data_IF_441671575513
#
_entry.id   IF_441671575513
#
_cell.length_a   1.000
_cell.length_b   1.000
_cell.length_c   1.000
_cell.angle_alpha   90.00
_cell.angle_beta   90.00
_cell.angle_gamma   90.00
#
_symmetry.space_group_name_H-M   'P 1'
#
loop_
_entity.id
_entity.type
_entity.pdbx_description
1 polymer ?
#
# COMPACT_ATOMS: atom_id res chain seq x y z
N UNK A 1 0.87 -37.32 9.78
CA UNK A 1 -0.43 -35.86 10.47
C UNK A 1 0.54 -35.13 9.69
N UNK A 2 -0.04 -34.40 8.14
CA UNK A 2 0.48 -33.24 8.17
C UNK A 2 -0.65 -31.95 8.89
N UNK A 3 0.85 -31.16 9.69
CA UNK A 3 0.73 -30.27 10.44
C UNK A 3 -0.19 -29.41 9.74
N UNK A 4 -1.57 -28.80 10.21
CA UNK A 4 -2.83 -27.80 10.00
C UNK A 4 -1.58 -26.30 9.74
N UNK A 5 -1.43 -25.91 8.96
CA UNK A 5 -0.33 -24.57 8.63
C UNK A 5 -1.64 -23.50 8.73
N UNK A 6 -2.12 -22.86 10.14
CA UNK A 6 -2.98 -21.98 10.04
C UNK A 6 -2.63 -20.80 9.37
N UNK A 7 -3.55 -21.06 7.86
CA UNK A 7 -3.43 -19.74 7.00
C UNK A 7 -3.33 -18.36 7.75
N UNK A 8 -2.48 -17.89 7.92
CA UNK A 8 -1.92 -16.28 8.55
C UNK A 8 -3.32 -15.61 7.34
N UNK A 9 -4.21 -15.09 7.70
CA UNK A 9 -4.97 -14.47 6.94
C UNK A 9 -5.03 -12.92 7.47
N UNK A 10 -3.93 -12.69 6.95
CA UNK A 10 -3.51 -11.04 7.03
C UNK A 10 -4.33 -10.17 5.72
N UNK A 11 -5.24 -9.81 6.69
CA UNK A 11 -6.31 -8.49 5.94
C UNK A 11 -5.58 -7.19 6.34
N UNK A 12 -5.10 -6.37 4.80
CA UNK A 12 -4.86 -5.77 4.86
C UNK A 12 -5.56 -4.87 3.38
N UNK A 13 -5.94 -3.91 2.97
CA UNK A 13 -6.11 -2.86 1.79
C UNK A 13 -5.36 -1.90 1.78
N UNK A 14 -4.73 -1.18 0.61
CA UNK A 14 -3.91 -0.17 0.39
C UNK A 14 -4.31 -0.20 -1.30
N UNK A 15 -4.82 1.04 -0.67
CA UNK A 15 -5.65 1.73 -2.64
C UNK A 15 -4.66 3.19 -2.67
N UNK A 16 -4.32 3.37 -3.64
CA UNK A 16 -3.62 4.53 -4.25
C UNK A 16 -4.77 4.79 -5.62
N UNK A 17 -4.46 5.96 -6.14
CA UNK A 17 -5.26 6.57 -7.11
C UNK A 17 -4.81 7.78 -7.80
N UNK A 18 -4.00 8.17 -8.98
CA UNK A 18 -3.35 9.36 -9.34
C UNK A 18 -4.01 9.59 -10.41
N UNK A 19 -4.90 10.84 -10.64
CA UNK A 19 -6.13 10.91 -11.63
C UNK A 19 -5.75 13.01 -11.61
N UNK A 20 -5.49 13.33 -12.85
CA UNK A 20 -5.86 14.39 -13.13
C UNK A 20 -4.50 15.51 -12.33
N UNK A 21 -3.33 14.87 -12.17
CA UNK A 21 -2.23 15.49 -10.94
C UNK A 21 -2.52 15.23 -9.45
N UNK A 22 -3.85 14.89 -9.41
CA UNK A 22 -3.69 14.50 -7.88
C UNK A 22 -3.70 13.23 -7.51
N UNK A 23 -3.05 12.98 -6.76
CA UNK A 23 -3.15 11.75 -5.59
C UNK A 23 -3.62 11.28 -4.56
N UNK A 24 -4.51 10.35 -4.35
CA UNK A 24 -4.68 10.04 -2.79
C UNK A 24 -4.66 8.48 -2.70
N UNK A 25 -4.10 8.26 -1.62
CA UNK A 25 -3.63 6.88 -0.80
C UNK A 25 -4.55 6.71 0.05
N UNK A 26 -5.22 5.42 0.12
CA UNK A 26 -5.68 5.09 1.81
C UNK A 26 -5.80 3.39 2.19
N UNK A 27 -5.93 3.32 3.42
CA UNK A 27 -5.83 2.09 3.74
C UNK A 27 -6.78 1.80 4.80
N UNK A 28 -7.01 0.35 5.27
CA UNK A 28 -7.59 0.18 6.31
C UNK A 28 -6.75 0.58 7.34
N UNK A 29 -7.51 0.54 8.65
CA UNK A 29 -6.48 0.69 9.99
C UNK A 29 -6.57 -0.89 10.53
N UNK A 30 -6.84 -2.12 9.80
CA UNK A 30 -7.08 -3.25 10.39
C UNK A 30 -5.71 -4.26 10.30
N UNK A 31 -5.29 -4.23 11.77
CA UNK A 31 -4.46 -5.59 12.17
C UNK A 31 -5.35 -6.52 12.40
N UNK A 32 -4.97 -7.99 11.72
CA UNK A 32 -5.33 -9.29 12.34
C UNK A 32 -4.34 -9.72 12.80
N UNK A 33 -4.58 -10.93 13.80
CA UNK A 33 -3.65 -11.79 14.31
C UNK A 33 -4.42 -13.22 14.36
N UNK A 34 -3.85 -14.42 13.19
CA UNK A 34 -4.81 -15.42 13.05
C UNK A 34 -6.21 -14.97 12.15
N UNK A 35 -7.40 -15.03 13.02
CA UNK A 35 -9.03 -14.74 12.51
C UNK A 35 -8.93 -13.65 13.74
N UNK A 36 -9.08 -12.96 14.39
CA UNK A 36 -9.01 -12.33 15.33
C UNK A 36 -8.53 -10.63 14.98
N UNK A 37 -9.16 -9.79 15.09
CA UNK A 37 -9.22 -8.13 14.62
C UNK A 37 -8.04 -7.81 15.90
N UNK A 38 -6.78 -7.31 16.23
CA UNK A 38 -6.49 -6.63 17.21
C UNK A 38 -6.41 -5.05 17.53
N UNK A 39 -6.52 -5.23 15.81
CA UNK A 39 -6.23 -3.20 16.02
C UNK A 39 -7.39 -3.28 14.43
N UNK A 40 -8.03 -2.01 14.82
CA UNK A 40 -9.06 -1.13 13.71
C UNK A 40 -8.79 -0.01 13.52
N UNK A 41 -7.18 0.96 14.08
CA UNK A 41 -6.98 1.64 13.32
C UNK A 41 -5.31 2.42 13.31
N UNK A 42 -4.50 1.17 12.77
CA UNK A 42 -3.54 1.17 12.39
C UNK A 42 -2.71 2.26 11.31
N UNK A 43 -2.22 2.84 11.83
CA UNK A 43 -1.33 3.60 10.23
C UNK A 43 -0.54 2.76 9.61
N UNK A 44 -1.41 2.45 8.58
CA UNK A 44 -0.59 1.81 7.24
C UNK A 44 -0.17 2.69 5.57
N UNK A 45 -0.13 3.98 6.33
CA UNK A 45 -0.57 5.03 5.03
C UNK A 45 0.32 6.13 5.84
N UNK A 46 1.55 6.53 5.15
CA UNK A 46 2.63 7.84 5.59
C UNK A 46 2.74 8.61 4.40
N UNK A 47 3.10 10.40 4.68
CA UNK A 47 3.34 10.73 3.89
C UNK A 47 4.98 10.98 3.98
N UNK A 48 5.55 10.60 3.35
CA UNK A 48 7.17 11.07 2.74
C UNK A 48 7.77 12.11 2.37
N UNK A 49 8.67 12.81 2.43
CA UNK A 49 9.64 13.99 1.79
C UNK A 49 8.71 15.09 2.03
N UNK A 50 8.81 15.28 3.01
CA UNK A 50 7.59 16.67 3.27
C UNK A 50 6.58 16.85 2.75
N UNK A 51 5.66 16.05 2.79
CA UNK A 51 4.45 15.69 2.68
C UNK A 51 3.90 15.47 1.08
N UNK A 52 5.09 15.29 -0.32
CA UNK A 52 5.50 15.18 -1.25
C UNK A 52 5.18 13.88 -2.14
N UNK A 53 5.07 12.50 -1.08
CA UNK A 53 5.00 11.29 -1.55
C UNK A 53 4.25 10.62 -0.54
N UNK A 54 3.55 9.76 -0.86
CA UNK A 54 2.56 8.95 -0.05
C UNK A 54 3.40 7.82 -0.26
N UNK A 55 3.15 7.00 0.87
CA UNK A 55 3.15 5.35 0.79
C UNK A 55 2.75 4.38 1.99
N UNK A 56 2.22 3.45 1.82
CA UNK A 56 1.44 2.38 2.21
C UNK A 56 1.74 0.94 1.91
N UNK A 57 1.83 0.10 2.82
CA UNK A 57 2.53 -0.96 3.75
C UNK A 57 1.33 -2.05 3.67
N UNK A 58 2.18 -3.14 3.18
CA UNK A 58 0.99 -4.77 3.39
C UNK A 58 1.80 -5.48 3.43
N UNK A 59 1.84 -6.37 5.20
CA UNK A 59 2.85 -7.32 5.86
C UNK A 59 2.68 -7.49 6.70
N UNK A 60 3.64 -7.33 8.07
CA UNK A 60 3.66 -7.71 9.15
C UNK A 60 3.96 -6.03 9.58
N UNK A 61 3.85 -5.66 10.86
CA UNK A 61 3.65 -4.20 11.23
C UNK A 61 4.81 -3.85 11.70
N UNK A 62 5.93 -4.80 12.21
CA UNK A 62 7.49 -4.58 12.12
C UNK A 62 8.38 -4.53 10.99
N UNK A 63 7.62 -5.22 9.88
CA UNK A 63 8.28 -4.96 8.87
C UNK A 63 8.51 -3.47 7.87
N UNK A 64 7.05 -2.94 8.73
CA UNK A 64 6.63 -2.11 8.07
C UNK A 64 7.62 -0.58 8.27
N UNK A 65 8.12 -0.15 9.34
CA UNK A 65 9.13 0.71 9.83
C UNK A 65 10.09 0.52 9.34
N UNK A 66 10.68 -0.71 9.20
CA UNK A 66 12.26 -0.39 8.95
C UNK A 66 12.21 -0.52 7.43
N UNK A 67 11.55 -0.58 6.48
CA UNK A 67 10.94 0.29 5.00
C UNK A 67 10.81 1.02 5.02
N UNK A 68 9.93 1.87 5.68
CA UNK A 68 9.65 2.89 5.29
C UNK A 68 10.80 3.74 5.72
N UNK A 69 11.78 3.34 6.59
CA UNK A 69 13.01 4.13 7.06
C UNK A 69 14.04 4.10 6.04
N UNK A 70 14.36 2.60 5.57
CA UNK A 70 15.25 2.35 4.36
C UNK A 70 14.82 3.16 3.00
N UNK A 71 13.33 3.44 2.63
CA UNK A 71 12.97 4.06 1.36
C UNK A 71 13.11 5.76 1.86
N UNK A 72 13.11 6.01 3.44
CA UNK A 72 13.37 7.20 3.18
C UNK A 72 15.09 7.85 3.26
N UNK A 73 15.89 6.73 3.59
CA UNK A 73 16.89 7.22 2.81
C UNK A 73 17.30 6.88 1.31
N UNK A 74 16.51 6.43 0.72
CA UNK A 74 16.71 6.94 -0.60
C UNK A 74 16.35 7.87 -1.28
N UNK A 75 15.21 8.47 -0.78
CA UNK A 75 14.87 9.49 -1.32
C UNK A 75 15.16 10.85 -0.74
N UNK A 76 16.15 10.54 0.44
CA UNK A 76 17.49 12.06 0.43
C UNK A 76 18.21 11.72 -0.67
N UNK A 77 18.79 10.58 -0.78
CA UNK A 77 19.91 10.19 -1.87
C UNK A 77 19.79 10.56 -3.40
N UNK A 78 18.25 10.67 -3.42
CA UNK A 78 17.89 10.99 -4.96
C UNK A 78 16.46 11.79 -4.97
N UNK A 79 16.62 12.94 -4.55
CA UNK A 79 15.64 13.98 -4.07
C UNK A 79 14.93 14.45 -5.70
N UNK A 80 13.74 14.12 -5.39
CA UNK A 80 13.07 14.71 -6.73
C UNK A 80 12.75 13.25 -7.77
N UNK A 81 13.89 12.29 -7.47
CA UNK A 81 13.64 10.99 -8.52
C UNK A 81 13.04 9.79 -7.81
N UNK A 82 11.75 10.04 -7.36
CA UNK A 82 11.20 9.06 -7.17
C UNK A 82 11.50 7.57 -8.16
N UNK A 83 11.83 7.82 -9.17
CA UNK A 83 11.68 6.12 -10.01
C UNK A 83 12.96 5.46 -9.42
N UNK A 84 14.19 6.49 -9.27
CA UNK A 84 15.04 5.53 -8.44
C UNK A 84 15.64 5.43 -7.54
N UNK A 85 14.46 5.96 -6.35
CA UNK A 85 14.75 5.72 -5.17
C UNK A 85 14.15 4.46 -4.94
N UNK A 86 12.77 4.00 -5.75
CA UNK A 86 12.41 2.68 -5.84
C UNK A 86 13.38 1.80 -6.65
N UNK A 87 13.93 1.91 -7.16
CA UNK A 87 14.95 0.79 -7.90
C UNK A 87 16.08 0.80 -6.94
N UNK A 88 16.28 1.47 -6.14
CA UNK A 88 17.41 1.48 -5.41
C UNK A 88 16.99 0.79 -4.14
N UNK A 89 15.75 0.80 -3.25
CA UNK A 89 15.00 0.27 -2.32
C UNK A 89 14.85 -1.28 -3.07
N UNK A 90 14.29 -1.29 -3.89
CA UNK A 90 14.38 -2.64 -4.20
C UNK A 90 15.33 -3.81 -4.59
N UNK A 91 16.39 -3.11 -5.06
CA UNK A 91 18.30 -3.79 -5.14
C UNK A 91 18.50 -3.97 -4.07
N UNK A 92 18.50 -2.93 -2.88
CA UNK A 92 18.58 -3.35 -1.30
C UNK A 92 17.87 -4.82 -0.89
N UNK A 93 16.31 -4.39 -0.63
CA UNK A 93 15.47 -5.84 -0.43
C UNK A 93 15.95 -6.67 -0.82
N UNK A 94 16.10 -6.91 -1.96
CA UNK A 94 16.62 -8.74 -2.93
C UNK A 94 17.52 -8.65 -2.44
N UNK A 95 18.63 -8.03 -2.36
CA UNK A 95 19.81 -8.49 -1.67
C UNK A 95 20.52 -8.76 -0.31
N UNK A 96 19.58 -7.89 0.54
CA UNK A 96 19.75 -7.81 2.47
C UNK A 96 19.28 -9.15 2.37
N UNK A 97 20.08 -9.72 3.85
CA UNK A 97 19.83 -10.73 4.17
C UNK A 97 18.81 -11.03 5.02
N UNK A 98 18.64 -9.67 5.59
CA UNK A 98 16.98 -9.41 6.91
C UNK A 98 15.92 -9.03 5.73
N UNK A 99 15.66 -7.61 5.08
CA UNK A 99 15.29 -7.36 3.93
C UNK A 99 14.55 -8.66 3.46
N UNK A 100 15.29 -8.99 2.60
CA UNK A 100 14.40 -10.53 1.95
C UNK A 100 13.82 -10.87 2.09
N UNK A 101 13.63 -11.47 3.67
CA UNK A 101 12.76 -12.66 4.71
C UNK A 101 11.46 -11.81 4.62
N UNK A 102 10.99 -10.45 4.39
CA UNK A 102 10.45 -9.38 4.65
C UNK A 102 8.79 -9.89 3.51
N UNK A 103 8.10 -10.35 3.58
CA UNK A 103 6.41 -10.87 2.78
C UNK A 103 5.96 -9.91 3.00
N UNK A 104 6.37 -8.97 2.15
CA UNK A 104 5.65 -7.08 2.49
C UNK A 104 5.10 -7.24 0.51
N UNK A 105 4.44 -6.22 0.97
CA UNK A 105 4.66 -5.05 -0.58
C UNK A 105 4.32 -3.89 0.08
N UNK A 106 5.21 -2.76 -0.77
CA UNK A 106 5.73 -1.50 -0.67
C UNK A 106 4.56 -0.03 -1.77
N UNK A 107 3.73 0.06 -1.67
CA UNK A 107 3.11 1.20 -2.64
C UNK A 107 3.66 2.41 -2.23
N UNK A 108 3.88 2.84 -2.80
CA UNK A 108 4.49 4.80 -3.02
C UNK A 108 4.41 5.26 -4.53
N UNK A 109 3.81 6.54 -3.70
CA UNK A 109 2.96 7.23 -5.48
C UNK A 109 3.33 8.88 -5.09
N UNK A 110 3.18 9.75 -6.34
CA UNK A 110 3.53 10.83 -5.93
C UNK A 110 2.79 11.57 -7.35
N UNK A 111 2.84 12.82 -7.61
CA UNK A 111 1.70 13.26 -8.54
C UNK A 111 2.24 12.90 -10.06
N UNK A 112 3.42 12.42 -9.75
CA UNK A 112 3.65 11.65 -11.61
C UNK A 112 3.90 10.47 -11.63
N UNK A 113 4.45 9.64 -10.47
CA UNK A 113 4.70 8.00 -10.47
C UNK A 113 3.86 7.50 -9.39
N UNK A 114 3.67 5.92 -9.39
CA UNK A 114 3.20 5.02 -8.54
C UNK A 114 3.46 3.48 -9.00
N UNK A 115 4.09 3.40 -7.62
CA UNK A 115 5.13 2.31 -7.59
C UNK A 115 4.55 1.02 -6.75
N UNK A 116 4.07 -0.19 -7.00
CA UNK A 116 4.36 -1.51 -6.24
C UNK A 116 5.88 -2.11 -5.99
N UNK A 117 6.50 -1.73 -4.79
CA UNK A 117 7.76 -2.36 -4.70
C UNK A 117 7.51 -4.01 -3.66
N UNK A 118 8.09 -4.80 -4.41
CA UNK A 118 8.28 -6.14 -3.69
C UNK A 118 9.71 -6.52 -3.23
N UNK A 119 9.73 -7.95 -2.28
CA UNK A 119 10.91 -8.09 -0.96
C UNK A 119 11.43 -9.49 -2.29
N UNK A 120 10.72 -9.21 -3.69
CA UNK A 120 11.13 -9.58 -4.67
C UNK A 120 12.52 -9.18 -5.32
N UNK A 121 12.00 -8.03 -5.35
CA UNK A 121 12.99 -6.97 -6.23
C UNK A 121 12.45 -6.59 -7.35
N UNK A 122 10.58 -6.65 -7.37
CA UNK A 122 9.82 -6.39 -8.55
C UNK A 122 9.32 -4.93 -8.45
N UNK A 123 9.23 -4.00 -9.20
CA UNK A 123 8.91 -3.01 -9.83
C UNK A 123 7.56 -2.73 -10.64
N UNK A 124 6.31 -2.68 -10.10
CA UNK A 124 5.33 -2.55 -11.08
C UNK A 124 4.74 -0.26 -10.74
N UNK A 125 4.64 -0.73 -12.31
CA UNK A 125 4.20 0.95 -12.44
C UNK A 125 2.63 0.66 -13.15
N UNK A 126 1.77 1.04 -13.03
CA UNK A 126 0.14 0.87 -13.58
C UNK A 126 0.35 1.77 -14.43
N UNK A 127 -0.21 1.94 -15.53
CA UNK A 127 -0.63 2.29 -17.02
C UNK A 127 -1.50 3.30 -16.47
N UNK A 128 -2.83 3.16 -15.89
CA UNK A 128 -3.76 3.87 -15.37
C UNK A 128 -3.72 4.83 -13.91
N UNK A 129 -2.15 4.24 -12.95
CA UNK A 129 -2.06 4.95 -12.13
C UNK A 129 -2.58 4.75 -10.69
N UNK A 130 -3.51 3.53 -11.12
CA UNK A 130 -4.24 3.09 -9.54
C UNK A 130 -3.22 2.13 -9.44
N UNK A 131 -2.98 1.57 -8.32
CA UNK A 131 -2.69 0.56 -7.68
C UNK A 131 -3.33 -0.06 -6.47
N UNK A 132 -3.18 -0.99 -5.78
CA UNK A 132 -3.86 -1.81 -4.67
C UNK A 132 -2.79 -2.87 -4.85
N UNK A 133 -2.93 -3.02 -2.98
CA UNK A 133 -2.07 -4.06 -2.36
C UNK A 133 -2.65 -5.00 -1.25
N UNK A 134 -2.27 -5.48 -0.71
CA UNK A 134 -2.48 -6.32 0.04
C UNK A 134 -3.99 -7.21 0.10
N UNK A 135 -4.76 -8.36 0.86
CA UNK A 135 -5.53 -9.20 0.87
C UNK A 135 -6.68 -8.47 0.57
N UNK A 136 -7.42 -7.34 0.45
CA UNK A 136 -8.26 -6.53 -0.19
C UNK A 136 -7.78 -5.78 -1.55
N UNK A 137 -6.63 -6.42 -2.07
CA UNK A 137 -6.17 -5.17 -3.30
C UNK A 137 -7.18 -5.34 -4.34
N UNK A 138 -7.11 -6.83 -4.69
CA UNK A 138 -7.85 -7.21 -5.85
C UNK A 138 -9.34 -6.28 -6.34
N UNK A 139 -10.53 -6.41 -5.01
CA UNK A 139 -11.40 -5.86 -5.10
C UNK A 139 -11.45 -4.37 -4.88
N UNK A 140 -10.43 -4.07 -4.39
CA UNK A 140 -9.82 -2.21 -4.70
C UNK A 140 -9.53 -1.60 -5.78
N UNK A 141 -8.57 -2.35 -6.26
CA UNK A 141 -8.64 -2.12 -7.53
C UNK A 141 -10.21 -2.30 -8.91
N UNK A 142 -10.59 -3.40 -9.08
CA UNK A 142 -11.19 -3.69 -9.51
C UNK A 142 -12.62 -2.24 -9.58
N UNK A 143 -12.79 -2.36 -8.10
CA UNK A 143 -14.25 -1.00 -7.51
C UNK A 143 -13.39 0.10 -8.24
N UNK A 144 -12.48 0.70 -7.87
CA UNK A 144 -11.24 1.84 -8.63
C UNK A 144 -11.50 2.44 -9.87
N UNK A 145 -11.00 1.27 -10.66
CA UNK A 145 -11.13 1.20 -11.83
C UNK A 145 -12.46 1.93 -12.42
N UNK A 146 -13.54 0.89 -11.87
CA UNK A 146 -14.94 1.13 -12.84
C UNK A 146 -15.47 2.39 -12.26
N UNK A 147 -15.06 3.15 -10.53
CA UNK A 147 -15.67 4.23 -10.85
C UNK A 147 -15.13 5.21 -11.89
N UNK A 148 -13.98 5.35 -11.72
CA UNK A 148 -12.82 6.25 -12.58
C UNK A 148 -13.10 6.45 -14.06
N UNK A 149 -13.34 5.20 -14.64
CA UNK A 149 -14.03 5.03 -15.82
C UNK A 149 -15.58 5.51 -16.10
N UNK A 150 -16.22 5.03 -14.86
CA UNK A 150 -18.02 5.66 -15.76
C UNK A 150 -17.96 6.93 -14.36
N UNK A 151 -17.10 7.55 -13.85
CA UNK A 151 -17.74 8.50 -13.00
C UNK A 151 -16.68 10.11 -13.28
N UNK A 152 -17.10 11.11 -12.97
CA UNK A 152 -15.68 12.27 -12.53
C UNK A 152 -15.62 12.64 -11.52
N UNK A 153 -15.50 11.30 -10.76
CA UNK A 153 -14.89 11.55 -9.10
C UNK A 153 -13.24 11.99 -9.04
N UNK A 154 -13.37 12.72 -8.49
CA UNK A 154 -11.65 13.35 -8.23
C UNK A 154 -11.24 11.65 -7.07
N UNK A 155 -9.36 12.09 -7.48
CA UNK A 155 -9.17 10.98 -6.89
C UNK A 155 -9.42 10.37 -5.30
N UNK A 156 -9.60 11.77 -4.26
CA UNK A 156 -10.21 12.16 -2.90
C UNK A 156 -11.53 11.61 -2.85
N UNK A 157 -12.49 11.39 -3.70
CA UNK A 157 -13.37 10.68 -3.98
C UNK A 157 -13.97 9.89 -3.86
N UNK A 158 -13.21 8.76 -4.30
CA UNK A 158 -13.01 7.24 -4.35
C UNK A 158 -13.17 7.11 -2.61
N UNK A 159 -14.18 5.99 -2.97
CA UNK A 159 -14.84 5.27 -1.65
C UNK A 159 -13.58 4.44 -0.89
N UNK A 160 -13.21 4.49 0.25
CA UNK A 160 -12.41 3.61 0.89
C UNK A 160 -12.20 2.49 0.41
N UNK A 161 -11.31 1.34 0.24
CA UNK A 161 -11.27 0.07 0.29
C UNK A 161 -12.71 -1.15 1.20
N UNK A 162 -12.41 -0.12 2.20
CA UNK A 162 -13.47 -1.21 2.92
C UNK A 162 -15.18 -0.96 2.82
N UNK A 163 -15.58 0.10 2.39
CA UNK A 163 -16.75 0.48 1.86
C UNK A 163 -17.29 -0.96 0.36
N UNK A 164 -16.24 -1.30 -0.41
CA UNK A 164 -16.59 -2.87 -0.83
C UNK A 164 -17.35 -3.49 -0.14
N UNK A 165 -18.77 -4.28 -0.46
CA UNK A 165 -18.97 -4.95 -0.02
C UNK A 165 -18.59 -6.26 0.77
N UNK A 166 -17.38 -6.38 1.30
CA UNK A 166 -16.83 -7.95 1.36
C UNK A 166 -17.90 -8.64 3.09
N UNK A 167 -19.42 -8.90 2.42
CA UNK A 167 -20.48 -9.84 3.46
C UNK A 167 -20.00 -10.40 3.81
N UNK A 168 -18.29 -10.88 4.46
CA UNK A 168 -17.96 -11.55 6.02
C UNK A 168 -16.96 -10.78 6.41
N UNK A 169 -16.65 -9.21 6.68
CA UNK A 169 -16.36 -7.96 7.51
C UNK A 169 -17.36 -7.22 8.32
N UNK A 170 -17.69 -7.49 9.21
CA UNK A 170 -19.18 -6.58 9.56
C UNK A 170 -18.32 -5.21 10.55
N UNK A 171 -16.89 -5.20 10.67
CA UNK A 171 -16.79 -4.18 11.60
C UNK A 171 -15.50 -3.20 10.66
N UNK A 172 -16.57 -2.26 10.89
CA UNK A 172 -15.84 -1.12 10.03
C UNK A 172 -14.66 -0.27 11.05
N UNK A 173 -13.27 -0.87 10.57
CA UNK A 173 -12.49 0.45 11.08
C UNK A 173 -12.39 1.27 10.12
N UNK A 174 -12.37 2.66 10.98
CA UNK A 174 -12.64 4.38 10.77
C UNK A 174 -11.08 3.89 9.81
N UNK A 175 -10.78 4.75 8.54
CA UNK A 175 -10.09 5.11 7.82
C UNK A 175 -9.42 6.22 7.55
N UNK A 176 -8.37 6.12 6.89
CA UNK A 176 -7.36 7.21 6.96
C UNK A 176 -7.14 7.10 5.54
N UNK A 177 -7.15 8.77 4.63
CA UNK A 177 -7.22 8.99 3.52
C UNK A 177 -6.01 10.26 3.77
N UNK A 178 -4.80 10.43 2.84
CA UNK A 178 -3.86 10.92 2.66
C UNK A 178 -3.79 11.47 1.58
N UNK A 179 -3.78 12.86 1.37
CA UNK A 179 -3.87 13.90 -0.31
C UNK A 179 -2.65 14.38 -0.32
N UNK A 180 -1.83 14.63 -1.81
CA UNK A 180 -0.44 15.47 -1.53
C UNK A 180 -1.00 16.00 -2.40
#
# INVERSE_FOLDING_TARGET
MKGNELERVRSTTILAVRRDGKVALGGDGQVTVGQTVMKSNAQKVRTLHGGKLLAGFAGAAADAFTLFEKFEEKLERHPGNLPRAAVELAKDWRSDRVLRRLEALLAVTDREHSFIISGTGDIIEPDDGILAIGSGGSYALAAARALVENTDFSARSLPPSSRLPDRRCSDQAPQRFVSA
#
